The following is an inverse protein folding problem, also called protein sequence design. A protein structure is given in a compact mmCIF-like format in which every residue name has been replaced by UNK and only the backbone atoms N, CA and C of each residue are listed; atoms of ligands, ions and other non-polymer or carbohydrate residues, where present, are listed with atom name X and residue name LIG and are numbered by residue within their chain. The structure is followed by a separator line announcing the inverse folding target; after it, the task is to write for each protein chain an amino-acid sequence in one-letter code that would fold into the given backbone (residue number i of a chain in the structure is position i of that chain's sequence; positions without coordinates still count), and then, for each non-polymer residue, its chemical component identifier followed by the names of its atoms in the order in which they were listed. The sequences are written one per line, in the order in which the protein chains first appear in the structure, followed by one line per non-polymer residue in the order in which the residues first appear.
data_IF_363520628317
#
_entry.id   IF_363520628317
#
_cell.length_a   1.000
_cell.length_b   1.000
_cell.length_c   1.000
_cell.angle_alpha   90.00
_cell.angle_beta   90.00
_cell.angle_gamma   90.00
#
_symmetry.space_group_name_H-M   'P 1'
#
loop_
_entity.id
_entity.type
_entity.pdbx_description
1 polymer ?
#
# COMPACT_ATOMS: atom_id res chain seq x y z
N UNK A 1 -1.73 -2.84 12.41
CA UNK A 1 -1.90 -1.10 12.57
C UNK A 1 -2.76 -0.73 13.06
N UNK A 2 -4.15 -1.28 13.60
CA UNK A 2 -5.35 -1.11 14.69
C UNK A 2 -4.81 -1.61 15.88
N UNK A 3 -4.25 -2.34 16.21
CA UNK A 3 -3.91 -2.46 17.70
C UNK A 3 -3.25 -1.57 18.09
N UNK A 4 -2.44 -0.97 17.52
CA UNK A 4 -1.19 0.15 18.42
C UNK A 4 -2.14 1.82 18.87
N UNK A 5 -3.28 1.58 18.53
CA UNK A 5 -4.54 2.42 18.94
C UNK A 5 -3.39 4.29 18.51
N UNK A 6 -2.60 4.37 17.71
CA UNK A 6 -1.45 5.59 17.49
C UNK A 6 -2.07 6.30 16.27
N UNK A 7 -3.78 6.01 15.93
CA UNK A 7 -3.93 6.42 15.07
C UNK A 7 -5.58 6.28 14.97
N UNK A 8 -6.15 6.43 16.21
CA UNK A 8 -7.77 6.07 16.20
C UNK A 8 -8.16 7.55 15.99
N UNK A 9 -7.62 8.58 15.77
CA UNK A 9 -7.69 9.94 15.69
C UNK A 9 -7.34 10.81 14.60
N UNK A 10 -8.36 11.30 14.28
CA UNK A 10 -7.82 12.12 12.79
C UNK A 10 -6.53 12.47 12.96
N UNK A 11 -6.33 13.73 14.05
CA UNK A 11 -5.36 14.31 14.65
C UNK A 11 -3.57 13.16 15.27
N UNK A 12 -4.27 12.06 15.25
CA UNK A 12 -2.90 11.36 15.35
C UNK A 12 -2.61 10.30 14.12
N UNK A 13 -3.46 10.03 13.35
CA UNK A 13 -3.39 9.60 12.04
C UNK A 13 -2.70 10.56 11.46
N UNK A 14 -2.96 11.97 11.18
CA UNK A 14 -2.61 12.85 10.63
C UNK A 14 -0.37 13.05 10.79
N UNK A 15 -0.28 12.83 11.93
CA UNK A 15 0.97 12.67 12.64
C UNK A 15 1.74 11.61 12.05
N UNK A 16 1.28 10.57 12.28
CA UNK A 16 1.68 9.89 11.26
C UNK A 16 1.57 9.07 10.18
N UNK A 17 0.44 9.53 9.02
CA UNK A 17 1.00 9.73 7.63
C UNK A 17 2.04 10.73 7.42
N UNK A 18 1.98 11.66 7.55
CA UNK A 18 2.99 12.93 7.73
C UNK A 18 4.10 12.56 7.86
N UNK A 19 4.56 11.92 9.23
CA UNK A 19 5.73 11.42 9.65
C UNK A 19 6.70 10.19 7.71
N UNK A 20 5.58 9.72 7.42
CA UNK A 20 5.25 8.10 6.58
C UNK A 20 5.96 9.00 5.47
N UNK A 21 5.39 10.21 4.59
CA UNK A 21 5.28 11.04 3.70
C UNK A 21 6.71 11.40 3.40
N UNK A 22 7.07 12.29 4.37
CA UNK A 22 8.36 12.83 5.17
C UNK A 22 9.26 11.80 4.81
N UNK A 23 9.01 10.51 5.37
CA UNK A 23 10.58 9.65 5.34
C UNK A 23 10.50 9.19 3.18
N UNK A 24 9.28 8.93 3.10
CA UNK A 24 8.85 8.60 1.66
C UNK A 24 10.12 9.83 0.78
N UNK A 25 9.31 11.11 0.89
CA UNK A 25 10.39 11.84 0.13
C UNK A 25 11.38 12.10 0.74
N UNK A 26 12.18 11.73 2.06
CA UNK A 26 13.29 11.82 2.02
C UNK A 26 14.37 10.68 1.18
N UNK A 27 13.70 9.24 1.20
CA UNK A 27 14.50 8.31 0.06
C UNK A 27 14.46 8.60 -0.92
N UNK A 28 13.27 9.21 -1.82
CA UNK A 28 13.17 9.48 -2.91
C UNK A 28 13.85 10.94 -3.80
N UNK A 29 14.29 11.70 -2.48
CA UNK A 29 14.87 12.88 -2.35
C UNK A 29 16.48 13.30 -2.46
N UNK A 30 17.15 12.15 -1.94
CA UNK A 30 18.53 11.70 -1.27
C UNK A 30 18.81 10.35 -1.14
N UNK A 31 20.22 10.46 -2.10
CA UNK A 31 21.30 9.29 -2.05
C UNK A 31 21.27 8.28 -1.14
N UNK A 32 21.21 7.06 -1.26
CA UNK A 32 21.02 6.15 -0.24
C UNK A 32 22.76 5.26 -0.23
N UNK A 33 23.50 6.45 0.83
CA UNK A 33 24.57 6.10 0.85
C UNK A 33 24.74 5.78 3.09
N UNK A 34 25.88 5.03 3.34
CA UNK A 34 25.87 5.78 4.92
C UNK A 34 26.35 6.97 5.31
N UNK A 35 25.30 6.64 6.34
CA UNK A 35 25.52 8.33 7.07
C UNK A 35 24.11 9.68 6.43
N UNK A 36 24.22 9.28 5.06
CA UNK A 36 23.06 10.19 4.22
C UNK A 36 21.98 10.43 5.03
N UNK A 37 20.93 11.57 4.50
CA UNK A 37 19.47 11.34 4.89
C UNK A 37 18.39 10.53 4.70
N UNK A 38 18.58 9.47 3.74
CA UNK A 38 17.91 8.21 3.29
C UNK A 38 18.64 6.92 4.62
N UNK A 39 19.69 6.80 4.55
CA UNK A 39 19.96 5.64 5.44
C UNK A 39 19.82 6.34 6.82
N UNK A 40 19.92 7.45 7.61
CA UNK A 40 19.13 7.50 8.60
C UNK A 40 17.65 7.66 9.33
N UNK A 41 17.26 8.08 7.98
CA UNK A 41 15.34 7.79 7.87
C UNK A 41 15.30 6.33 7.61
N UNK A 42 15.58 5.24 7.13
CA UNK A 42 15.52 3.76 6.72
C UNK A 42 15.95 3.76 8.11
N UNK A 43 17.04 3.90 8.83
CA UNK A 43 17.61 2.92 9.92
C UNK A 43 16.37 3.33 11.24
N UNK A 44 16.22 4.45 11.33
CA UNK A 44 15.28 4.98 12.14
C UNK A 44 13.48 4.28 11.94
N UNK A 45 13.16 3.91 10.71
CA UNK A 45 12.11 3.14 10.37
C UNK A 45 11.92 1.87 10.29
N UNK A 46 13.30 1.13 10.55
CA UNK A 46 13.64 -0.33 10.71
C UNK A 46 13.58 -0.16 12.26
N UNK A 47 13.76 0.92 12.87
CA UNK A 47 13.98 0.82 14.60
C UNK A 47 12.94 0.72 15.03
N UNK A 48 11.95 1.54 14.27
CA UNK A 48 10.19 1.70 15.08
C UNK A 48 9.70 0.50 14.60
N UNK A 49 9.70 -0.32 13.58
CA UNK A 49 9.30 -1.24 13.18
C UNK A 49 9.61 -2.73 14.53
N UNK A 50 10.93 -2.65 14.62
CA UNK A 50 11.54 -3.46 15.50
C UNK A 50 10.88 -3.42 16.95
N UNK A 51 10.69 -1.57 17.81
CA UNK A 51 10.05 -1.58 18.62
C UNK A 51 9.04 -1.60 18.61
N UNK A 52 8.29 -0.99 17.92
CA UNK A 52 6.56 -1.49 17.84
C UNK A 52 6.53 -3.10 17.67
N UNK A 53 6.84 -4.13 17.20
CA UNK A 53 6.87 -5.47 17.45
C UNK A 53 6.75 -6.02 18.26
N UNK A 54 7.97 -5.43 19.01
CA UNK A 54 8.45 -5.83 21.15
C UNK A 54 7.38 -5.07 21.51
N UNK A 55 7.07 -4.14 21.71
CA UNK A 55 6.12 -3.19 22.74
C UNK A 55 4.19 -4.57 22.15
N UNK A 56 4.19 -4.57 20.66
CA UNK A 56 2.76 -5.29 20.26
C UNK A 56 2.77 -7.18 21.49
N UNK A 57 4.16 -7.69 21.46
CA UNK A 57 4.25 -8.93 21.78
C UNK A 57 4.49 -8.99 23.32
N UNK A 58 4.45 -7.88 24.22
CA UNK A 58 4.55 -7.23 25.37
C UNK A 58 2.80 -7.08 25.97
N UNK A 59 1.95 -6.74 24.77
CA UNK A 59 0.84 -6.29 25.07
C UNK A 59 0.58 -8.13 24.86
N UNK A 60 0.46 -8.78 24.32
CA UNK A 60 -0.18 -9.92 23.41
C UNK A 60 -0.71 -10.04 22.44
N UNK A 61 -0.71 -8.89 21.82
CA UNK A 61 -1.24 -8.21 20.51
C UNK A 61 -0.39 -9.05 19.16
N UNK A 62 0.36 -10.22 19.23
CA UNK A 62 1.35 -10.54 18.55
C UNK A 62 2.64 -9.91 18.08
N UNK A 63 2.98 -9.48 16.47
CA UNK A 63 4.06 -8.72 16.46
C UNK A 63 4.31 -8.18 14.97
N UNK A 64 4.92 -7.06 14.37
CA UNK A 64 5.21 -7.03 13.15
C UNK A 64 5.98 -7.86 12.47
N UNK A 65 5.37 -8.43 11.94
CA UNK A 65 5.77 -9.62 10.68
C UNK A 65 6.11 -9.41 9.46
N UNK A 66 6.69 -10.22 8.81
CA UNK A 66 7.08 -9.54 7.45
C UNK A 66 6.42 -9.88 7.07
N UNK A 67 5.03 -10.64 6.92
CA UNK A 67 3.91 -10.33 6.19
C UNK A 67 3.10 -9.12 6.52
N UNK A 68 3.36 -8.28 7.50
CA UNK A 68 2.49 -7.19 7.55
C UNK A 68 4.14 -6.07 6.99
N UNK A 69 5.02 -6.44 6.69
CA UNK A 69 5.88 -5.26 5.88
C UNK A 69 5.23 -5.44 4.81
N UNK A 70 5.27 -6.59 3.93
CA UNK A 70 5.07 -7.01 2.67
C UNK A 70 3.69 -6.96 2.10
N UNK A 71 2.24 -6.95 3.09
CA UNK A 71 1.14 -5.99 2.65
C UNK A 71 1.07 -4.33 2.77
N UNK A 72 2.25 -4.26 3.88
CA UNK A 72 2.29 -2.66 3.82
C UNK A 72 2.43 -2.14 2.54
N UNK A 73 3.56 -2.63 2.14
CA UNK A 73 4.32 -2.19 1.17
C UNK A 73 3.47 -2.52 -0.26
N UNK A 74 2.72 -3.38 -0.50
CA UNK A 74 1.43 -3.48 -1.52
C UNK A 74 0.44 -2.29 -1.16
N UNK A 75 0.16 -2.15 -0.05
CA UNK A 75 -0.57 -0.89 -0.27
C UNK A 75 0.10 0.30 -0.21
N UNK A 76 1.67 0.78 -0.60
CA UNK A 76 2.15 2.07 -1.17
C UNK A 76 2.05 1.33 -2.44
N UNK A 77 2.57 0.90 -3.36
CA UNK A 77 3.12 0.55 -4.56
C UNK A 77 2.59 -0.59 -5.12
N UNK A 78 1.63 -1.74 -4.55
CA UNK A 78 0.92 -2.79 -5.74
C UNK A 78 0.09 -2.26 -6.49
N UNK A 79 -0.72 -0.97 -6.40
CA UNK A 79 -1.68 -0.54 -7.17
C UNK A 79 -1.42 0.65 -8.02
N UNK A 80 0.83 0.89 -8.19
CA UNK A 80 0.94 2.00 -8.77
C UNK A 80 2.01 0.78 -9.70
N UNK A 81 2.41 -0.33 -9.09
CA UNK A 81 2.97 -1.82 -10.60
C UNK A 81 1.49 -2.06 -11.11
N UNK A 82 0.24 -2.43 -10.36
CA UNK A 82 -0.80 -2.74 -11.39
C UNK A 82 -1.43 -2.01 -12.41
N UNK A 83 -1.84 -0.51 -11.77
CA UNK A 83 -2.27 0.41 -12.84
C UNK A 83 -1.65 1.90 -12.63
N UNK A 84 0.04 1.85 -13.73
CA UNK A 84 0.53 2.67 -13.33
C UNK A 84 -0.18 4.10 -13.85
N UNK A 85 -1.10 4.11 -14.62
CA UNK A 85 -1.65 4.99 -16.01
C UNK A 85 -2.76 5.53 -14.84
N UNK A 86 -3.28 5.16 -13.89
CA UNK A 86 -4.13 5.60 -12.71
C UNK A 86 -3.55 6.09 -11.72
N UNK A 87 -1.90 5.90 -11.79
CA UNK A 87 -1.46 7.40 -10.51
C UNK A 87 -0.30 7.84 -11.98
N UNK A 88 -0.63 8.12 -13.07
CA UNK A 88 0.32 9.17 -13.81
C UNK A 88 2.05 8.77 -13.71
N UNK A 89 1.90 7.51 -13.22
CA UNK A 89 3.29 6.65 -13.58
C UNK A 89 3.59 6.64 -15.09
N UNK A 90 4.40 7.56 -15.84
CA UNK A 90 4.73 7.41 -16.94
C UNK A 90 6.22 6.96 -17.25
N UNK A 91 6.02 5.89 -17.83
CA UNK A 91 7.97 5.41 -18.27
C UNK A 91 8.48 6.15 -19.44
N UNK A 92 9.16 7.51 -19.02
CA UNK A 92 9.85 8.12 -20.08
C UNK A 92 10.62 7.48 -20.60
N UNK A 93 11.86 6.79 -20.05
CA UNK A 93 12.97 6.27 -20.78
C UNK A 93 12.10 4.15 -20.33
N UNK A 94 12.91 3.42 -21.07
CA UNK A 94 13.09 1.90 -21.08
C UNK A 94 14.10 1.92 -19.59
N UNK A 95 13.46 1.28 -18.83
CA UNK A 95 13.72 0.80 -17.33
C UNK A 95 13.42 1.59 -16.41
N UNK A 96 12.52 2.05 -16.71
CA UNK A 96 11.93 3.63 -15.85
C UNK A 96 11.21 2.65 -14.60
N UNK A 97 10.89 1.63 -15.01
CA UNK A 97 9.40 0.94 -14.09
C UNK A 97 10.18 0.18 -13.25
N UNK A 98 11.52 -0.37 -13.74
CA UNK A 98 12.94 -1.47 -13.21
C UNK A 98 13.40 -0.75 -12.03
N UNK A 99 13.49 0.81 -12.42
CA UNK A 99 14.33 1.17 -11.76
C UNK A 99 13.33 1.49 -10.46
N UNK A 100 12.42 1.81 -10.48
CA UNK A 100 10.72 2.03 -9.86
C UNK A 100 11.16 0.71 -8.79
N UNK A 101 10.81 -0.50 -9.58
CA UNK A 101 10.61 -2.19 -8.64
C UNK A 101 12.26 -1.98 -7.36
N UNK A 102 12.94 -1.62 -8.34
CA UNK A 102 14.55 -1.58 -7.63
C UNK A 102 14.21 -0.75 -6.56
N UNK A 103 14.16 0.79 -6.74
CA UNK A 103 14.21 1.47 -5.64
C UNK A 103 13.53 0.87 -4.26
N UNK A 104 12.04 0.15 -4.78
CA UNK A 104 11.37 0.07 -3.16
C UNK A 104 11.62 -1.67 -2.81
N UNK A 105 12.59 -2.69 -4.11
CA UNK A 105 13.44 -3.60 -3.50
C UNK A 105 14.06 -3.15 -2.46
N UNK A 106 15.32 -2.25 -2.45
CA UNK A 106 15.97 -1.83 -1.79
C UNK A 106 15.35 -0.96 0.12
N UNK A 107 14.49 -0.74 -0.88
CA UNK A 107 13.77 0.40 0.57
C UNK A 107 13.25 -0.67 1.31
N UNK A 108 12.19 -1.80 1.20
CA UNK A 108 11.66 -3.01 1.66
C UNK A 108 13.45 -3.92 2.30
N UNK A 109 14.46 -4.47 1.61
CA UNK A 109 15.13 -4.83 2.36
C UNK A 109 15.42 -3.87 3.77
N UNK A 110 16.22 -2.66 3.64
CA UNK A 110 16.47 -2.03 4.07
C UNK A 110 16.08 -1.24 5.53
N UNK A 111 14.04 -1.83 5.19
CA UNK A 111 13.11 -1.60 6.56
C UNK A 111 13.27 -3.07 7.35
N UNK A 112 14.22 -4.20 6.29
CA UNK A 112 13.91 -5.05 7.79
C UNK A 112 13.01 -6.61 7.12
N UNK A 113 12.80 -6.23 5.93
CA UNK A 113 12.23 -7.51 4.93
C UNK A 113 13.37 -8.26 4.29
N UNK A 114 12.70 -9.89 4.76
CA UNK A 114 13.67 -10.84 3.68
C UNK A 114 12.86 -10.47 2.23
N UNK A 115 14.30 -10.71 1.37
CA UNK A 115 14.26 -11.00 0.36
C UNK A 115 13.43 -12.11 -0.42
N UNK A 116 12.81 -13.30 0.63
CA UNK A 116 11.93 -13.95 0.16
C UNK A 116 10.34 -13.66 0.29
N UNK A 117 10.43 -12.34 1.00
CA UNK A 117 8.67 -11.73 1.77
C UNK A 117 8.51 -10.48 0.50
N UNK A 118 10.09 -10.24 -0.10
CA UNK A 118 10.26 -8.81 -0.48
C UNK A 118 9.10 -8.41 -1.83
N UNK A 119 8.10 -7.94 -2.28
CA UNK A 119 6.95 -8.40 -3.16
C UNK A 119 7.39 -7.52 -4.31
N UNK A 120 8.50 -6.33 -4.20
CA UNK A 120 9.75 -6.04 -5.51
C UNK A 120 10.56 -7.32 -5.73
N UNK A 121 10.34 -7.77 -7.31
CA UNK A 121 11.37 -8.68 -7.90
C UNK A 121 12.46 -8.25 -8.59
N UNK A 122 13.07 -9.44 -8.99
CA UNK A 122 14.09 -8.65 -10.31
C UNK A 122 13.84 -8.35 -11.09
N UNK A 123 12.44 -8.33 -11.47
CA UNK A 123 12.28 -8.03 -12.67
C UNK A 123 10.77 -7.25 -12.61
N UNK A 124 9.75 -5.99 -13.77
CA UNK A 124 9.09 -5.26 -12.89
C UNK A 124 7.78 -6.35 -13.21
N UNK A 125 8.13 -7.29 -14.74
CA UNK A 125 7.07 -8.68 -14.86
C UNK A 125 6.70 -9.47 -13.53
N UNK A 126 8.08 -10.32 -12.75
CA UNK A 126 7.72 -10.54 -11.82
C UNK A 126 7.41 -10.15 -10.48
N UNK A 127 7.57 -8.68 -10.51
CA UNK A 127 6.76 -7.78 -9.32
C UNK A 127 5.43 -7.53 -9.61
N UNK A 128 5.06 -7.46 -10.81
CA UNK A 128 3.36 -6.96 -11.60
C UNK A 128 2.78 -8.77 -10.85
N UNK A 129 3.09 -9.41 -11.05
CA UNK A 129 2.91 -11.09 -10.94
C UNK A 129 3.01 -11.10 -9.28
N UNK A 130 3.21 -11.09 -8.64
CA UNK A 130 3.00 -10.85 -7.02
C UNK A 130 2.41 -9.80 -6.95
N UNK A 131 2.38 -8.64 -6.87
CA UNK A 131 1.55 -7.64 -6.50
C UNK A 131 0.19 -8.15 -6.92
N UNK A 132 -0.19 -8.74 -8.25
CA UNK A 132 -1.32 -9.43 -8.63
C UNK A 132 -2.52 -10.64 -8.05
N UNK A 133 -1.24 -11.24 -7.75
CA UNK A 133 -1.73 -12.77 -6.57
C UNK A 133 -2.06 -12.04 -5.28
N UNK A 134 -1.02 -11.79 -4.76
CA UNK A 134 -1.48 -10.46 -3.52
C UNK A 134 -3.14 -9.96 -3.71
N UNK A 135 -3.26 -8.92 -4.49
CA UNK A 135 -4.84 -8.34 -4.34
C UNK A 135 -5.87 -9.24 -4.79
N UNK A 136 -5.33 -10.17 -5.84
CA UNK A 136 -6.17 -11.53 -5.97
C UNK A 136 -6.88 -12.46 -4.60
N UNK A 137 -6.13 -12.45 -4.36
CA UNK A 137 -5.86 -14.01 -3.28
C UNK A 137 -6.06 -13.27 -1.66
N UNK A 138 -5.77 -12.22 -1.10
CA UNK A 138 -5.78 -11.11 0.05
C UNK A 138 -6.45 -10.24 0.02
N UNK A 139 -6.42 -9.31 -1.06
CA UNK A 139 -6.63 -7.70 -0.86
C UNK A 139 -8.45 -8.19 -0.84
N UNK A 140 -8.70 -8.26 -2.17
CA UNK A 140 -9.84 -8.33 -2.66
C UNK A 140 -10.62 -9.31 -2.28
N UNK A 141 -10.70 -10.40 -1.40
CA UNK A 141 -11.81 -10.87 -0.77
C UNK A 141 -11.98 -10.26 0.62
N UNK A 142 -11.00 -9.56 1.13
CA UNK A 142 -11.16 -8.47 2.59
C UNK A 142 -11.96 -7.48 2.50
N UNK A 143 -11.81 -7.07 0.72
CA UNK A 143 -12.51 -5.83 0.50
C UNK A 143 -14.04 -6.36 0.10
N UNK A 144 -14.27 -7.12 -0.47
CA UNK A 144 -15.51 -8.03 -0.59
C UNK A 144 -16.14 -8.43 1.08
N UNK A 145 -15.56 -8.51 1.95
CA UNK A 145 -16.07 -8.55 3.22
C UNK A 145 -14.81 -7.87 4.30
N UNK A 146 -15.63 -6.60 4.32
CA UNK A 146 -15.11 -5.81 5.43
C UNK A 146 -15.53 -6.05 6.19
N UNK A 147 -14.80 -5.65 7.73
CA UNK A 147 -15.50 -5.68 9.26
C UNK A 147 -15.73 -4.43 9.13
N UNK A 148 -17.35 -4.39 10.24
CA UNK A 148 -18.19 -3.64 10.77
C UNK A 148 -16.94 -2.57 11.39
N UNK A 149 -15.65 -2.43 11.63
CA UNK A 149 -15.33 -1.10 12.09
C UNK A 149 -14.73 -0.57 10.64
N UNK A 150 -14.56 -1.20 9.53
CA UNK A 150 -13.57 -0.72 8.18
C UNK A 150 -13.95 0.74 8.03
N UNK A 151 -15.17 0.72 7.71
CA UNK A 151 -15.26 2.03 7.00
C UNK A 151 -15.04 3.37 7.87
N UNK A 152 -15.77 3.19 9.59
CA UNK A 152 -14.97 4.30 10.54
C UNK A 152 -13.48 4.20 10.08
N UNK A 153 -12.79 3.31 10.76
CA UNK A 153 -11.60 3.16 10.46
C UNK A 153 -10.49 3.79 9.29
N UNK A 154 -11.28 3.50 8.35
CA UNK A 154 -10.48 4.10 6.87
C UNK A 154 -11.06 5.77 7.18
N UNK A 155 -12.27 6.50 7.22
CA UNK A 155 -12.83 7.67 6.78
C UNK A 155 -11.76 8.53 8.24
N UNK A 156 -11.51 7.90 9.50
CA UNK A 156 -10.59 8.65 10.48
C UNK A 156 -9.15 8.47 10.20
N UNK A 157 -8.23 7.72 9.16
CA UNK A 157 -7.01 7.43 8.77
C UNK A 157 -6.71 8.22 7.30
N UNK A 158 -8.32 8.42 6.75
CA UNK A 158 -7.40 9.53 5.40
C UNK A 158 -8.83 10.75 6.15
N UNK A 159 -9.20 11.26 6.76
CA UNK A 159 -9.49 13.09 7.51
C UNK A 159 -8.11 12.78 8.05
N UNK A 160 -7.29 12.63 8.82
CA UNK A 160 -6.04 12.40 9.22
C UNK A 160 -5.23 13.01 8.24
N UNK A 161 -5.22 12.04 7.16
CA UNK A 161 -3.76 11.94 5.78
C UNK A 161 -4.38 12.41 4.78
N UNK A 162 -5.44 13.58 4.82
CA UNK A 162 -5.88 14.37 4.34
C UNK A 162 -4.98 15.22 3.26
N UNK A 163 -4.57 16.44 4.65
CA UNK A 163 -3.33 17.14 4.61
C UNK A 163 -1.88 16.95 3.37
N UNK A 164 -1.77 15.92 3.47
CA UNK A 164 -0.49 15.08 2.79
C UNK A 164 -0.94 14.43 1.56
N UNK A 165 -2.07 13.83 1.36
CA UNK A 165 -2.72 12.70 0.30
C UNK A 165 -3.69 14.33 -0.70
N UNK A 166 -3.37 15.16 -0.79
CA UNK A 166 -4.32 15.90 -2.10
C UNK A 166 -6.09 16.09 -1.34
N UNK A 167 -5.98 16.42 -0.26
CA UNK A 167 -7.70 16.37 0.03
C UNK A 167 -8.71 15.38 -0.05
N UNK A 168 -8.39 13.83 -0.04
CA UNK A 168 -9.03 13.33 -0.65
C UNK A 168 -9.99 13.04 0.39
N UNK A 169 -11.31 13.03 0.37
CA UNK A 169 -12.39 12.46 1.41
C UNK A 169 -12.64 10.95 1.40
N UNK A 170 -12.85 10.72 2.93
CA UNK A 170 -12.87 8.89 3.08
C UNK A 170 -13.80 7.99 1.79
N UNK A 171 -14.58 8.70 1.63
CA UNK A 171 -15.56 7.85 0.63
C UNK A 171 -15.16 7.38 -0.70
N UNK A 172 -14.42 8.41 -1.04
CA UNK A 172 -13.56 8.36 -2.84
C UNK A 172 -12.29 7.25 -2.45
N UNK A 173 -11.76 7.54 -1.37
CA UNK A 173 -10.83 6.33 -1.11
C UNK A 173 -10.89 5.29 -0.70
N UNK A 174 -11.96 4.64 -0.35
CA UNK A 174 -12.76 3.74 0.04
C UNK A 174 -12.94 2.68 -1.36
N UNK A 175 -13.96 3.91 -2.39
CA UNK A 175 -14.37 3.37 -3.37
C UNK A 175 -13.73 2.96 -4.16
N UNK A 176 -12.73 3.95 -4.45
CA UNK A 176 -11.75 3.88 -5.03
C UNK A 176 -10.73 2.91 -5.07
N UNK A 177 -9.93 2.92 -3.80
CA UNK A 177 -9.40 1.26 -3.12
C UNK A 177 -10.07 -0.43 -3.44
N UNK A 178 -11.51 -0.06 -3.92
CA UNK A 178 -12.14 -1.45 -4.30
C UNK A 178 -12.30 -1.08 -5.60
N UNK A 179 -12.28 -0.23 -5.94
CA UNK A 179 -12.31 -0.26 -7.67
C UNK A 179 -10.74 -0.72 -8.38
N UNK A 180 -9.73 0.12 -7.98
CA UNK A 180 -8.37 -0.52 -8.00
C UNK A 180 -8.46 -2.06 -8.23
N UNK A 181 -8.79 -2.33 -6.58
CA UNK A 181 -9.19 -3.79 -6.46
C UNK A 181 -9.55 -5.03 -7.05
N UNK A 182 -10.77 -4.49 -8.42
CA UNK A 182 -11.20 -4.76 -8.79
C UNK A 182 -12.53 -5.35 -8.24
N UNK A 183 -12.99 -5.02 -7.20
CA UNK A 183 -14.20 -5.51 -6.63
C UNK A 183 -15.53 -5.81 -7.27
N UNK A 184 -16.40 -6.68 -7.36
CA UNK A 184 -17.77 -6.68 -8.02
C UNK A 184 -18.63 -4.67 -7.70
N UNK A 185 -19.26 -4.45 -9.04
CA UNK A 185 -19.92 -3.44 -8.73
C UNK A 185 -19.03 -1.91 -8.31
N UNK A 186 -17.70 -2.04 -8.46
CA UNK A 186 -17.66 -0.61 -8.21
C UNK A 186 -16.74 -0.54 -10.00
N UNK A 187 -17.59 0.43 -10.39
CA UNK A 187 -17.15 0.20 -11.91
C UNK A 187 -17.13 2.21 -11.90
N UNK A 188 -16.00 2.53 -13.04
CA UNK A 188 -15.28 4.04 -12.86
C UNK A 188 -15.50 4.15 -14.32
N UNK A 189 -15.84 3.41 -15.57
CA UNK A 189 -15.81 3.66 -16.81
C UNK A 189 -16.84 3.27 -17.17
N UNK A 190 -17.30 3.63 -18.65
CA UNK A 190 -18.45 3.01 -19.26
C UNK A 190 -18.16 1.87 -19.53
N UNK A 191 -17.14 1.40 -20.31
CA UNK A 191 -16.56 -0.08 -20.87
C UNK A 191 -16.47 -1.03 -19.53
N UNK A 192 -16.18 -0.67 -18.41
CA UNK A 192 -16.23 -1.50 -17.44
C UNK A 192 -17.45 -1.60 -16.84
N UNK A 193 -18.21 -0.82 -17.17
CA UNK A 193 -19.85 -1.32 -16.73
C UNK A 193 -20.19 -2.36 -18.05
N UNK A 194 -19.87 -1.85 -19.21
CA UNK A 194 -20.81 -2.84 -20.34
C UNK A 194 -19.22 -4.74 -20.46
N UNK A 195 -18.57 -4.29 -19.71
CA UNK A 195 -17.39 -5.50 -19.31
C UNK A 195 -18.52 -6.39 -18.70
N UNK A 196 -18.62 -5.75 -17.51
CA UNK A 196 -19.69 -6.22 -16.38
C UNK A 196 -20.99 -6.82 -17.16
N UNK A 197 -21.83 -5.89 -17.45
CA UNK A 197 -22.94 -6.82 -18.12
C UNK A 197 -22.57 -7.57 -18.97
N UNK A 198 -21.66 -8.09 -19.82
CA UNK A 198 -21.54 -9.13 -20.67
C UNK A 198 -21.43 -10.43 -19.72
N UNK A 199 -19.94 -9.78 -18.17
CA UNK A 199 -20.20 -11.12 -17.65
C UNK A 199 -21.32 -11.65 -17.05
N UNK A 200 -22.04 -10.77 -16.25
CA UNK A 200 -23.79 -11.17 -15.78
C UNK A 200 -24.63 -11.85 -16.49
N UNK A 201 -24.64 -11.43 -18.06
CA UNK A 201 -25.29 -12.30 -19.30
C UNK A 201 -24.73 -13.23 -19.16
N UNK A 202 -23.41 -13.81 -19.32
CA UNK A 202 -22.94 -15.16 -19.29
C UNK A 202 -22.91 -16.26 -18.02
N UNK A 203 -23.19 -15.51 -17.03
CA UNK A 203 -23.31 -16.61 -15.83
C UNK A 203 -25.04 -16.77 -15.85
N UNK A 204 -25.95 -16.00 -16.12
CA UNK A 204 -27.43 -16.51 -16.56
C UNK A 204 -27.90 -17.11 -17.29
N UNK A 205 -27.17 -17.57 -18.27
CA UNK A 205 -26.84 -18.69 -19.07
C UNK A 205 -26.56 -20.15 -19.34
N UNK A 206 -25.77 -19.94 -17.81
CA UNK A 206 -25.60 -21.37 -17.24
C UNK A 206 -26.30 -21.52 -16.23
#
# INVERSE_FOLDING_TARGET
MIGTQRSNTPYTAYKRYLSTYLHIITWASHDLKPGSPSWRSLHTVRARHVVAGRAARLKKQGTVSQRDLALTMLGLIGFSVLKPDKFHLVSVKKGDMEAFVHFWAVIGAMIGCQDRYNICRKTYDETYQVCQELVDRVLLPCLENVPEYFEHTARVLIDGGSAVFSFIDGDFIIYWTKHLANVPGYIYTEEERLALQRKLKKSRCK
#
